data_IF_468802661323
#
_entry.id   IF_468802661323
#
_cell.length_a   1.000
_cell.length_b   1.000
_cell.length_c   1.000
_cell.angle_alpha   90.00
_cell.angle_beta   90.00
_cell.angle_gamma   90.00
#
_symmetry.space_group_name_H-M   'P 1'
#
loop_
_entity.id
_entity.type
_entity.pdbx_description
1 polymer ?
#
# COMPACT_ATOMS: atom_id res chain seq x y z
N UNK A 1 15.33 24.87 -16.73
CA UNK A 1 14.63 24.36 -15.52
C UNK A 1 13.92 23.28 -15.44
N UNK A 2 14.12 22.04 -14.82
CA UNK A 2 13.19 20.98 -15.25
C UNK A 2 12.58 20.88 -13.39
N UNK A 3 11.62 21.20 -13.41
CA UNK A 3 10.34 20.80 -12.32
C UNK A 3 10.93 19.02 -11.97
N UNK A 4 11.54 18.57 -10.81
CA UNK A 4 11.62 17.29 -11.02
C UNK A 4 10.23 17.40 -9.63
N UNK A 5 9.49 16.46 -10.91
CA UNK A 5 8.15 15.98 -9.96
C UNK A 5 8.49 14.77 -9.62
N UNK A 6 8.24 14.72 -8.08
CA UNK A 6 8.01 13.57 -7.74
C UNK A 6 6.69 13.32 -7.40
N UNK A 7 6.37 12.57 -8.20
CA UNK A 7 4.94 11.82 -8.43
C UNK A 7 4.69 10.88 -7.24
N UNK A 8 4.28 11.14 -5.98
CA UNK A 8 3.96 10.32 -4.90
C UNK A 8 2.32 10.66 -4.84
N UNK A 9 1.43 10.08 -5.53
CA UNK A 9 0.08 9.50 -5.48
C UNK A 9 -0.69 8.80 -3.90
N UNK A 10 -1.03 9.39 -3.18
CA UNK A 10 -1.97 8.62 -2.20
C UNK A 10 -3.46 8.45 -2.18
N UNK A 11 -3.77 7.35 -2.87
CA UNK A 11 -5.32 7.01 -2.51
C UNK A 11 -5.57 6.53 -1.10
N UNK A 12 -6.26 6.36 -0.24
CA UNK A 12 -6.67 6.42 0.73
C UNK A 12 -8.49 6.07 0.86
N UNK A 13 -9.05 5.07 0.90
CA UNK A 13 -10.10 4.77 0.78
C UNK A 13 -10.22 3.83 1.79
N UNK A 14 -11.35 3.59 2.76
CA UNK A 14 -12.01 2.84 3.79
C UNK A 14 -13.00 2.13 2.79
N UNK A 15 -12.87 0.47 3.19
CA UNK A 15 -13.18 0.11 2.49
C UNK A 15 -14.89 -0.83 3.65
N UNK A 16 -15.61 -0.64 3.39
CA UNK A 16 -16.85 -1.30 3.99
C UNK A 16 -16.81 -2.89 4.13
N UNK A 17 -16.16 -3.48 3.00
CA UNK A 17 -16.24 -4.86 2.77
C UNK A 17 -15.35 -5.77 3.52
N UNK A 18 -14.19 -4.87 3.74
CA UNK A 18 -13.23 -5.50 4.75
C UNK A 18 -13.06 -4.71 5.72
N UNK A 19 -13.74 -5.60 6.94
CA UNK A 19 -13.99 -4.66 8.38
C UNK A 19 -13.10 -3.64 9.10
N UNK A 20 -13.18 -2.55 9.06
CA UNK A 20 -11.69 -2.02 9.48
C UNK A 20 -10.90 -1.53 8.75
N UNK A 21 -10.53 -1.80 6.93
CA UNK A 21 -9.16 -1.77 6.58
C UNK A 21 -8.72 -0.20 6.03
N UNK A 22 -8.12 0.43 6.16
CA UNK A 22 -7.45 1.57 5.02
C UNK A 22 -6.20 0.64 3.74
N UNK A 23 -7.42 1.23 2.77
CA UNK A 23 -6.40 0.47 1.68
C UNK A 23 -5.55 2.04 0.72
N UNK A 24 -4.04 1.58 1.33
CA UNK A 24 -2.98 2.07 0.62
C UNK A 24 -2.34 1.82 -0.48
N UNK A 25 -2.46 3.16 -1.51
CA UNK A 25 -2.00 2.95 -2.81
C UNK A 25 -0.31 4.19 -2.86
N UNK A 26 0.38 3.49 -3.01
CA UNK A 26 1.92 4.05 -3.32
C UNK A 26 2.15 4.03 -5.12
N UNK A 27 2.46 5.33 -5.63
CA UNK A 27 2.47 5.37 -7.05
C UNK A 27 4.07 5.67 -6.70
N UNK A 28 5.23 5.51 -7.57
CA UNK A 28 6.44 5.78 -7.55
C UNK A 28 6.92 5.66 -9.24
N UNK A 29 7.88 6.62 -9.25
CA UNK A 29 8.81 6.31 -10.41
C UNK A 29 9.71 4.96 -10.37
N UNK A 30 9.80 4.57 -11.16
CA UNK A 30 10.86 3.38 -11.21
C UNK A 30 11.94 3.18 -10.64
N UNK A 31 12.87 4.51 -10.89
CA UNK A 31 13.77 4.96 -10.18
C UNK A 31 14.05 4.82 -8.59
N UNK A 32 12.55 4.99 -7.93
CA UNK A 32 12.48 5.67 -6.97
C UNK A 32 12.20 4.51 -6.06
N UNK A 33 11.97 3.02 -7.13
CA UNK A 33 10.77 1.72 -6.69
C UNK A 33 12.16 0.65 -5.96
N UNK A 34 13.05 1.59 -5.10
CA UNK A 34 13.59 0.88 -4.61
C UNK A 34 13.43 0.64 -3.07
N UNK A 35 14.00 -0.87 -2.20
CA UNK A 35 13.38 -1.08 -0.80
C UNK A 35 13.74 0.24 -0.10
N UNK A 36 14.80 0.92 -0.16
CA UNK A 36 15.13 1.75 1.10
C UNK A 36 13.90 3.36 0.98
N UNK A 37 13.94 3.66 -0.39
CA UNK A 37 12.66 4.53 -0.56
C UNK A 37 11.14 4.23 -0.46
N UNK A 38 10.63 3.40 0.04
CA UNK A 38 9.42 2.80 -0.23
C UNK A 38 9.23 2.51 0.85
N UNK A 39 10.40 1.87 2.38
CA UNK A 39 9.98 1.90 3.91
C UNK A 39 10.39 3.34 4.12
N UNK A 40 11.33 3.71 3.82
CA UNK A 40 11.20 5.42 4.51
C UNK A 40 9.84 6.09 4.11
N UNK A 41 9.22 6.23 2.74
CA UNK A 41 8.03 6.39 3.02
C UNK A 41 6.92 5.74 3.56
N UNK A 42 6.84 4.59 3.41
CA UNK A 42 5.95 3.77 3.94
C UNK A 42 5.85 3.95 5.75
N UNK A 43 7.40 4.49 6.36
CA UNK A 43 7.16 4.52 8.33
C UNK A 43 6.58 5.95 7.86
N UNK A 44 6.81 6.48 7.63
CA UNK A 44 5.98 8.29 7.71
C UNK A 44 4.67 8.14 7.95
N UNK A 45 3.49 7.24 6.97
CA UNK A 45 2.16 7.42 6.94
C UNK A 45 1.87 6.45 7.22
N UNK A 46 2.26 4.86 7.78
CA UNK A 46 1.76 3.76 8.03
C UNK A 46 0.87 4.46 9.45
N UNK A 47 1.40 4.78 10.26
CA UNK A 47 0.66 5.78 12.18
C UNK A 47 0.41 6.37 12.19
N UNK A 48 -0.39 7.13 11.02
CA UNK A 48 -0.78 8.25 10.18
C UNK A 48 -2.43 7.72 9.67
N UNK A 49 -1.96 6.55 8.79
CA UNK A 49 -3.38 5.89 8.05
C UNK A 49 -3.95 5.46 8.73
N UNK A 50 -3.49 4.69 10.23
CA UNK A 50 -4.67 3.93 11.16
C UNK A 50 -5.45 5.03 11.73
N UNK A 51 -4.76 6.38 12.12
CA UNK A 51 -5.58 7.09 12.77
C UNK A 51 -6.67 8.04 12.55
N UNK A 52 -5.65 8.39 10.48
CA UNK A 52 -6.90 9.07 10.00
C UNK A 52 -8.17 8.49 9.07
N UNK A 53 -8.18 6.80 9.06
CA UNK A 53 -9.36 5.89 8.84
C UNK A 53 -9.80 5.04 9.78
N UNK A 54 -9.19 5.21 11.20
CA UNK A 54 -9.51 5.09 12.38
C UNK A 54 -9.65 3.53 12.21
N UNK A 55 -8.41 2.75 11.26
CA UNK A 55 -8.52 1.49 11.06
C UNK A 55 -7.65 0.57 11.46
N UNK A 56 -7.78 -0.24 11.85
CA UNK A 56 -7.07 -1.60 12.44
C UNK A 56 -5.87 -2.28 11.58
N UNK A 57 -6.69 -1.92 10.01
CA UNK A 57 -5.70 -2.67 9.24
C UNK A 57 -5.39 -2.30 8.23
N UNK A 58 -3.88 -2.36 7.32
CA UNK A 58 -4.00 -1.65 6.12
C UNK A 58 -3.84 -2.39 4.93
N UNK A 59 -4.28 -2.71 3.91
CA UNK A 59 -4.06 -3.13 2.90
C UNK A 59 -3.12 -2.22 1.81
N UNK A 60 -1.95 -2.87 0.92
CA UNK A 60 -1.55 -2.73 -0.26
C UNK A 60 -1.05 -3.39 -1.07
N UNK A 61 -1.08 -2.81 -2.38
CA UNK A 61 -0.56 -3.67 -3.59
C UNK A 61 0.50 -3.67 -4.44
N UNK A 62 1.25 -5.06 -4.45
CA UNK A 62 2.27 -5.48 -4.88
C UNK A 62 2.60 -6.43 -5.89
N UNK A 63 2.86 -6.35 -6.92
CA UNK A 63 3.01 -7.72 -8.29
C UNK A 63 3.71 -8.56 -7.45
N UNK A 64 3.94 -9.77 -7.99
CA UNK A 64 4.53 -10.54 -8.02
C UNK A 64 5.78 -10.57 -8.43
N UNK A 65 6.38 -9.41 -9.11
CA UNK A 65 7.39 -9.16 -10.43
C UNK A 65 8.27 -7.57 -9.41
N UNK A 66 7.16 -7.24 -8.46
CA UNK A 66 7.97 -6.16 -7.46
C UNK A 66 8.72 -6.40 -6.85
N UNK A 67 9.71 -6.56 -6.60
CA UNK A 67 10.75 -7.47 -5.73
C UNK A 67 11.15 -6.45 -4.72
N UNK A 68 11.47 -5.41 -5.39
CA UNK A 68 12.03 -4.19 -4.19
C UNK A 68 11.02 -3.89 -2.84
N UNK A 69 9.39 -3.96 -3.84
CA UNK A 69 8.03 -3.55 -2.75
C UNK A 69 8.31 -4.59 -2.38
N UNK A 70 8.39 -5.91 -2.53
CA UNK A 70 8.17 -6.55 -1.46
C UNK A 70 8.37 -7.29 -0.28
N UNK A 71 9.80 -6.88 -0.72
CA UNK A 71 11.09 -7.00 0.51
C UNK A 71 10.73 -5.80 1.46
N UNK A 72 10.37 -4.67 1.15
CA UNK A 72 9.83 -3.45 2.16
C UNK A 72 8.76 -3.58 2.50
N UNK A 73 7.33 -4.13 2.39
CA UNK A 73 6.77 -4.31 2.75
C UNK A 73 6.20 -5.73 3.92
N UNK A 74 7.48 -7.08 3.53
CA UNK A 74 7.98 -7.80 4.22
C UNK A 74 8.39 -6.88 5.94
N UNK A 75 9.86 -6.36 5.66
CA UNK A 75 10.55 -6.04 6.57
C UNK A 75 9.23 -5.23 7.24
N UNK A 76 8.53 -4.20 7.16
CA UNK A 76 7.24 -3.46 7.43
C UNK A 76 5.78 -4.26 8.32
N UNK A 77 6.49 -5.56 8.45
CA UNK A 77 5.48 -6.92 8.63
C UNK A 77 4.10 -6.96 8.05
N UNK A 78 4.14 -6.56 6.84
CA UNK A 78 3.30 -6.68 6.05
C UNK A 78 3.39 -8.25 5.26
N UNK A 79 2.00 -8.72 5.27
CA UNK A 79 1.70 -10.46 5.02
C UNK A 79 0.92 -10.80 3.57
N UNK A 80 1.64 -11.66 2.80
CA UNK A 80 0.68 -11.51 1.68
C UNK A 80 -1.16 -12.08 1.67
N UNK A 81 -1.41 -12.10 1.06
CA UNK A 81 -2.85 -12.74 1.28
C UNK A 81 -3.47 -13.22 0.08
N UNK A 82 -4.69 -14.43 -0.03
CA UNK A 82 -5.22 -14.53 -1.03
C UNK A 82 -6.34 -14.16 -1.27
N UNK A 83 -6.69 -13.44 -0.15
CA UNK A 83 -8.18 -12.71 -0.34
C UNK A 83 -8.03 -11.83 -1.59
N UNK A 84 -8.97 -11.68 -2.13
CA UNK A 84 -9.09 -10.31 -3.45
C UNK A 84 -10.18 -9.59 -2.82
N UNK A 85 -9.47 -8.10 -3.14
CA UNK A 85 -10.62 -7.09 -2.81
C UNK A 85 -11.77 -6.85 -4.42
N UNK A 86 -12.85 -6.89 -3.87
CA UNK A 86 -13.79 -6.99 -4.92
C UNK A 86 -14.61 -5.72 -5.31
N UNK A 87 -14.29 -4.83 -6.35
CA UNK A 87 -14.62 -3.63 -6.80
C UNK A 87 -16.15 -3.91 -6.74
N UNK A 88 -16.97 -2.55 -6.92
CA UNK A 88 -18.17 -2.11 -6.96
C UNK A 88 -18.73 -2.88 -8.23
N UNK A 89 -18.05 -3.26 -8.98
CA UNK A 89 -18.44 -3.37 -10.20
C UNK A 89 -18.36 -5.26 -10.10
N UNK A 90 -17.98 -5.70 -9.44
CA UNK A 90 -17.63 -6.95 -9.06
C UNK A 90 -16.04 -7.45 -9.76
N UNK A 91 -15.40 -6.45 -10.23
CA UNK A 91 -14.09 -7.04 -10.73
C UNK A 91 -13.08 -7.07 -9.27
N UNK A 92 -12.54 -8.22 -9.57
CA UNK A 92 -11.33 -9.20 -8.47
C UNK A 92 -10.24 -8.50 -8.91
N UNK A 93 -9.33 -7.94 -7.29
CA UNK A 93 -8.27 -7.50 -7.22
C UNK A 93 -7.32 -8.08 -6.55
N UNK A 94 -6.39 -8.79 -6.84
CA UNK A 94 -5.26 -9.77 -6.32
C UNK A 94 -4.36 -8.88 -5.80
N UNK A 95 -3.00 -9.66 -4.89
CA UNK A 95 -2.17 -9.43 -4.94
C UNK A 95 -1.52 -8.43 -4.20
N UNK A 96 -2.93 -8.37 -3.28
CA UNK A 96 -2.45 -7.74 -1.26
C UNK A 96 -1.67 -7.93 -0.41
N UNK A 97 -1.37 -6.90 0.28
CA UNK A 97 -0.64 -7.15 1.51
C UNK A 97 -1.13 -6.32 2.35
N UNK A 98 -1.38 -7.35 3.59
CA UNK A 98 -1.76 -6.69 4.88
C UNK A 98 -1.20 -6.34 6.50
N UNK A 99 -1.25 -5.30 6.65
CA UNK A 99 -0.52 -5.20 8.24
C UNK A 99 -1.39 -4.93 9.19
N UNK A 100 -1.67 -5.41 10.09
CA UNK A 100 -2.61 -5.27 12.00
C UNK A 100 -1.24 -4.31 12.03
N UNK A 101 -2.50 -3.25 12.75
CA UNK A 101 -1.85 -2.27 13.71
C UNK A 101 -1.09 -3.13 15.52
#
# INVERSE_FOLDING_TARGET
MLYQGKAIAFLLRKLSYFNNCGLLRLDLRSDYETKANIIDILKLIIDKTYRLFECNMIATKALPIASERIKALKELDFSPTQNKLIGHDGTEYSSYYFKKR
#
